data_IF_395022054394
#
_entry.id   IF_395022054394
#
_cell.length_a   1.000
_cell.length_b   1.000
_cell.length_c   1.000
_cell.angle_alpha   90.00
_cell.angle_beta   90.00
_cell.angle_gamma   90.00
#
_symmetry.space_group_name_H-M   'P 1'
#
loop_
_entity.id
_entity.type
_entity.pdbx_description
1 polymer ?
#
# COMPACT_ATOMS: atom_id res chain seq x y z
N UNK A 1 44.29 -3.92 -50.90
CA UNK A 1 44.09 -3.57 -49.18
C UNK A 1 43.61 -4.66 -48.71
N UNK A 2 42.36 -5.43 -49.41
CA UNK A 2 41.97 -6.51 -48.50
C UNK A 2 43.05 -7.51 -47.39
N UNK A 3 43.91 -7.97 -47.74
CA UNK A 3 44.71 -9.05 -46.38
C UNK A 3 45.16 -8.14 -45.44
N UNK A 4 45.05 -6.89 -44.95
CA UNK A 4 45.45 -6.21 -43.80
C UNK A 4 44.46 -6.51 -43.25
N UNK A 5 43.33 -6.09 -43.43
CA UNK A 5 41.76 -6.12 -42.52
C UNK A 5 41.82 -7.69 -42.11
N UNK A 6 42.15 -8.70 -42.62
CA UNK A 6 41.90 -10.03 -42.21
C UNK A 6 42.58 -10.56 -40.90
N UNK A 7 43.93 -9.69 -40.69
CA UNK A 7 44.65 -9.70 -39.99
C UNK A 7 44.32 -9.34 -38.86
N UNK A 8 43.52 -8.15 -38.55
CA UNK A 8 43.29 -7.22 -37.67
C UNK A 8 42.29 -7.94 -36.68
N UNK A 9 41.61 -8.70 -37.57
CA UNK A 9 40.07 -8.82 -37.09
C UNK A 9 40.38 -10.40 -36.35
N UNK A 10 41.64 -11.45 -36.62
CA UNK A 10 42.00 -12.35 -35.62
C UNK A 10 42.69 -11.90 -34.63
N UNK A 11 43.31 -11.05 -34.16
CA UNK A 11 44.11 -10.44 -32.90
C UNK A 11 42.76 -10.35 -31.69
N UNK A 12 41.47 -9.47 -32.74
CA UNK A 12 40.91 -9.05 -31.59
C UNK A 12 39.90 -9.84 -31.18
N UNK A 13 39.65 -11.43 -31.85
CA UNK A 13 39.07 -12.49 -31.63
C UNK A 13 39.47 -12.88 -30.50
N UNK A 14 41.20 -12.95 -30.19
CA UNK A 14 41.92 -14.12 -29.01
C UNK A 14 41.77 -12.76 -27.80
N UNK A 15 42.10 -11.67 -27.59
CA UNK A 15 42.17 -11.01 -26.16
C UNK A 15 40.52 -11.02 -25.55
N UNK A 16 39.50 -11.16 -26.52
CA UNK A 16 37.86 -11.15 -25.95
C UNK A 16 38.10 -12.56 -24.87
N UNK A 17 38.87 -13.67 -25.24
CA UNK A 17 39.13 -14.87 -24.51
C UNK A 17 39.45 -15.10 -23.28
N UNK A 18 40.18 -14.34 -22.70
CA UNK A 18 40.90 -13.66 -21.55
C UNK A 18 40.27 -13.23 -20.40
N UNK A 19 39.19 -12.22 -20.90
CA UNK A 19 38.75 -11.47 -19.65
C UNK A 19 37.27 -12.41 -19.14
N UNK A 20 36.41 -13.38 -19.61
CA UNK A 20 35.57 -13.62 -19.32
C UNK A 20 36.09 -14.73 -17.70
N UNK A 21 37.07 -14.66 -17.24
CA UNK A 21 37.38 -16.14 -16.47
C UNK A 21 37.60 -15.27 -15.24
N UNK A 22 37.43 -14.71 -14.47
CA UNK A 22 37.84 -13.52 -13.19
C UNK A 22 36.67 -13.25 -12.37
N UNK A 23 35.38 -13.35 -12.55
CA UNK A 23 34.41 -12.95 -11.99
C UNK A 23 33.47 -13.84 -10.98
N UNK A 24 33.77 -15.11 -10.82
CA UNK A 24 33.27 -16.33 -10.19
C UNK A 24 33.57 -16.27 -8.60
N UNK A 25 34.21 -15.88 -7.78
CA UNK A 25 34.94 -16.50 -6.59
C UNK A 25 34.31 -15.17 -5.38
N UNK A 26 33.29 -14.90 -4.94
CA UNK A 26 32.84 -14.01 -3.63
C UNK A 26 31.79 -14.62 -3.44
N UNK A 27 31.75 -16.09 -2.58
CA UNK A 27 31.00 -16.60 -1.64
C UNK A 27 31.44 -16.98 -0.19
N UNK A 28 30.62 -16.83 0.67
CA UNK A 28 30.44 -17.48 1.63
C UNK A 28 31.20 -17.26 2.48
N UNK A 29 31.10 -16.28 3.71
CA UNK A 29 31.93 -16.27 5.01
C UNK A 29 30.97 -15.85 5.84
N UNK A 30 30.19 -17.08 6.29
CA UNK A 30 29.48 -16.71 7.14
C UNK A 30 29.99 -16.48 9.24
N UNK A 31 29.70 -15.91 9.96
CA UNK A 31 30.55 -15.73 11.61
C UNK A 31 29.79 -14.62 12.30
N UNK A 32 29.10 -15.95 13.82
CA UNK A 32 28.86 -15.26 14.70
C UNK A 32 28.22 -14.04 15.06
N UNK A 33 26.66 -14.22 15.54
CA UNK A 33 25.78 -13.18 15.58
C UNK A 33 24.83 -13.81 16.59
N UNK A 34 25.40 -14.33 17.72
CA UNK A 34 24.65 -14.58 19.04
C UNK A 34 23.54 -13.26 19.58
N UNK A 35 22.36 -13.07 19.29
CA UNK A 35 21.30 -12.17 20.41
C UNK A 35 20.69 -12.21 19.82
N UNK A 36 19.46 -12.82 20.35
CA UNK A 36 18.17 -12.15 20.29
C UNK A 36 17.12 -12.90 21.34
N UNK A 37 17.28 -12.39 22.56
CA UNK A 37 16.06 -13.26 23.97
C UNK A 37 14.51 -13.30 23.66
N UNK A 38 14.28 -14.34 23.51
CA UNK A 38 13.17 -14.31 23.28
C UNK A 38 11.86 -13.57 24.28
N UNK A 39 11.67 -12.72 23.89
CA UNK A 39 10.38 -11.81 24.81
C UNK A 39 8.87 -12.40 24.54
N UNK A 40 8.18 -12.90 25.69
CA UNK A 40 7.25 -13.20 25.35
C UNK A 40 6.31 -12.43 25.11
N UNK A 41 4.87 -12.07 23.97
CA UNK A 41 4.00 -11.45 24.08
C UNK A 41 3.00 -12.07 25.26
N UNK A 42 2.41 -10.66 25.98
CA UNK A 42 1.56 -10.96 27.56
C UNK A 42 0.09 -10.55 26.91
N UNK A 43 -0.37 -11.34 27.21
CA UNK A 43 -2.33 -10.90 26.98
C UNK A 43 -2.91 -10.27 27.71
N UNK A 44 -4.00 -9.08 27.67
CA UNK A 44 -4.67 -8.05 28.59
C UNK A 44 -5.61 -8.57 28.17
N UNK A 45 -6.68 -9.07 29.20
CA UNK A 45 -8.31 -9.13 28.93
C UNK A 45 -9.10 -7.90 28.78
N UNK A 46 -9.57 -7.24 28.01
CA UNK A 46 -10.60 -6.31 27.86
C UNK A 46 -12.22 -6.96 28.21
N UNK A 47 -12.70 -6.23 28.93
CA UNK A 47 -13.38 -6.83 29.23
C UNK A 47 -14.95 -5.38 29.60
N UNK A 48 -16.48 -5.73 28.36
CA UNK A 48 -17.44 -4.60 28.26
C UNK A 48 -18.80 -5.18 28.34
N UNK A 49 -19.66 -5.43 29.30
CA UNK A 49 -20.77 -5.21 29.11
C UNK A 49 -21.49 -5.20 30.77
N UNK A 50 -22.88 -5.08 31.00
CA UNK A 50 -24.12 -4.54 29.57
C UNK A 50 -24.18 -3.05 29.72
N UNK A 51 -25.44 -2.62 29.80
CA UNK A 51 -26.58 -2.34 29.78
C UNK A 51 -27.51 -1.44 28.91
N UNK A 52 -28.59 -1.32 28.74
CA UNK A 52 -30.22 -1.73 29.10
C UNK A 52 -30.52 -0.81 29.61
N UNK A 53 -32.16 -0.10 29.27
CA UNK A 53 -32.53 0.64 29.46
C UNK A 53 -33.26 1.43 28.92
N UNK A 54 -34.43 1.91 28.38
CA UNK A 54 -35.32 1.36 28.26
C UNK A 54 -37.09 2.24 28.67
N UNK A 55 -38.08 2.41 28.12
CA UNK A 55 -39.32 3.35 28.41
C UNK A 55 -39.55 4.49 28.61
N UNK A 56 -40.55 5.30 28.09
CA UNK A 56 -41.76 6.39 28.46
C UNK A 56 -41.22 7.39 28.49
N UNK A 57 -41.66 8.55 28.17
CA UNK A 57 -43.00 9.61 28.42
C UNK A 57 -43.81 10.05 27.99
N UNK A 58 -44.88 10.37 27.85
CA UNK A 58 -46.49 10.60 28.07
C UNK A 58 -46.90 12.33 27.95
N UNK A 59 -47.60 12.54 26.51
CA UNK A 59 -48.47 13.77 26.73
C UNK A 59 -49.74 13.93 28.23
N UNK A 60 -49.69 15.06 28.30
CA UNK A 60 -50.27 16.25 27.26
C UNK A 60 -50.48 17.28 27.89
N UNK A 61 -50.49 18.50 26.63
CA UNK A 61 -51.25 19.81 26.95
C UNK A 61 -51.45 20.60 26.29
N UNK A 62 -52.42 21.59 26.20
CA UNK A 62 -53.22 22.57 25.64
C UNK A 62 -52.44 23.93 24.40
N UNK A 63 -53.32 24.18 23.69
CA UNK A 63 -52.60 25.27 22.77
C UNK A 63 -53.27 26.44 23.47
N UNK A 64 -52.26 27.42 23.43
CA UNK A 64 -52.39 29.22 23.29
C UNK A 64 -52.54 29.55 21.90
N UNK A 65 -53.16 30.90 21.84
CA UNK A 65 -53.35 32.05 20.59
C UNK A 65 -51.91 32.27 19.99
N UNK A 66 -52.44 32.87 18.92
CA UNK A 66 -51.26 33.15 17.80
C UNK A 66 -50.40 34.67 18.53
N UNK A 67 -49.29 34.03 18.27
CA UNK A 67 -48.27 35.61 18.00
C UNK A 67 -47.63 36.13 16.65
N UNK A 68 -47.68 37.40 16.67
CA UNK A 68 -46.71 37.60 15.33
C UNK A 68 -45.57 36.86 14.75
N UNK A 69 -45.83 36.84 13.55
CA UNK A 69 -44.50 35.84 12.90
C UNK A 69 -42.94 35.96 13.06
N UNK A 70 -42.30 35.99 13.93
CA UNK A 70 -41.06 36.01 13.72
C UNK A 70 -40.55 34.88 12.61
N UNK A 71 -39.21 35.63 12.15
CA UNK A 71 -38.99 34.41 11.01
C UNK A 71 -37.93 33.43 12.05
N UNK A 72 -37.86 31.93 11.64
CA UNK A 72 -36.97 31.57 12.39
C UNK A 72 -35.53 32.06 12.54
N UNK A 73 -34.45 31.58 13.39
CA UNK A 73 -33.39 32.21 13.09
C UNK A 73 -32.29 31.50 12.26
N UNK A 74 -32.19 31.80 11.10
CA UNK A 74 -31.24 31.08 9.94
C UNK A 74 -30.67 29.80 10.80
N UNK A 75 -30.49 28.85 9.73
CA UNK A 75 -30.12 27.77 10.24
C UNK A 75 -28.35 27.76 10.38
N UNK A 76 -27.77 27.71 11.04
CA UNK A 76 -25.67 28.16 11.54
C UNK A 76 -25.42 27.19 10.04
N UNK A 77 -24.27 27.54 9.59
CA UNK A 77 -24.16 27.09 8.46
C UNK A 77 -23.78 25.63 8.97
N UNK A 78 -23.78 24.21 8.13
CA UNK A 78 -23.12 23.21 8.49
C UNK A 78 -22.18 22.42 8.60
N UNK A 79 -20.69 22.18 9.22
CA UNK A 79 -20.11 22.77 8.81
C UNK A 79 -19.31 21.77 7.94
N UNK A 80 -19.13 22.14 6.65
CA UNK A 80 -18.91 21.64 5.58
C UNK A 80 -17.73 20.11 5.61
N UNK A 81 -18.07 19.12 4.85
CA UNK A 81 -17.31 18.25 5.61
C UNK A 81 -15.98 18.13 5.13
N UNK A 82 -15.12 18.20 5.57
CA UNK A 82 -13.27 18.79 5.75
C UNK A 82 -13.06 18.12 4.34
N UNK A 83 -12.28 18.62 3.39
CA UNK A 83 -12.56 18.17 1.85
C UNK A 83 -11.61 17.21 2.39
N UNK A 84 -11.53 15.83 2.22
CA UNK A 84 -11.02 14.72 2.34
C UNK A 84 -9.41 14.74 2.74
N UNK A 85 -8.62 14.29 3.59
CA UNK A 85 -7.28 14.30 3.40
C UNK A 85 -6.60 12.82 2.47
N UNK A 86 -7.52 12.29 1.53
CA UNK A 86 -7.04 10.98 0.59
C UNK A 86 -6.32 11.62 -0.17
N UNK A 87 -5.24 10.97 -0.44
CA UNK A 87 -4.55 11.21 -1.72
C UNK A 87 -5.14 10.59 -3.00
N UNK A 88 -4.85 11.56 -3.85
CA UNK A 88 -5.16 11.09 -5.18
C UNK A 88 -4.64 10.58 -6.20
N UNK A 89 -4.93 9.71 -7.13
CA UNK A 89 -3.92 8.65 -8.03
C UNK A 89 -2.54 9.43 -8.48
N UNK A 90 -2.90 11.08 -8.92
CA UNK A 90 -1.56 11.50 -9.43
C UNK A 90 -0.86 12.17 -8.01
N UNK A 91 -0.87 12.43 -6.90
CA UNK A 91 -0.59 12.37 -5.75
C UNK A 91 0.46 11.35 -5.10
N UNK A 92 0.45 10.32 -5.64
CA UNK A 92 0.90 8.56 -5.48
C UNK A 92 1.60 7.98 -6.81
N UNK A 93 3.31 7.91 -6.83
CA UNK A 93 3.94 6.82 -7.56
C UNK A 93 3.63 5.82 -7.16
N UNK A 94 3.51 4.43 -7.95
CA UNK A 94 3.74 3.07 -7.54
C UNK A 94 4.69 2.50 -8.47
N UNK A 95 5.62 1.69 -7.53
CA UNK A 95 7.09 0.89 -8.08
C UNK A 95 7.00 -0.47 -7.31
N UNK A 96 7.10 -1.12 -8.17
CA UNK A 96 7.82 -2.59 -7.73
C UNK A 96 8.69 -2.60 -7.16
N UNK A 97 8.86 -3.12 -5.89
CA UNK A 97 10.08 -2.96 -4.99
C UNK A 97 11.08 -4.83 -5.17
N UNK A 98 12.43 -4.87 -5.37
CA UNK A 98 12.66 -5.61 -5.00
C UNK A 98 12.68 -7.15 -5.06
N UNK A 99 12.79 -7.94 -5.63
CA UNK A 99 11.84 -9.47 -5.60
C UNK A 99 12.47 -10.42 -4.22
N UNK A 100 11.76 -10.56 -3.25
CA UNK A 100 12.27 -11.68 -1.92
C UNK A 100 11.78 -12.88 -1.89
N UNK A 101 12.41 -13.82 -3.03
CA UNK A 101 11.81 -15.25 -3.45
C UNK A 101 11.73 -16.33 -1.74
N UNK A 102 11.25 -16.48 -2.01
CA UNK A 102 11.09 -17.90 -0.64
C UNK A 102 9.69 -19.34 -0.92
N UNK A 103 9.99 -19.99 -0.26
CA UNK A 103 9.59 -21.32 -0.28
C UNK A 103 8.72 -21.64 -1.72
N UNK A 104 9.36 -21.48 -3.12
CA UNK A 104 8.95 -21.78 -4.12
C UNK A 104 7.82 -20.42 -4.86
N UNK A 105 7.90 -19.47 -3.87
CA UNK A 105 6.84 -18.08 -4.67
C UNK A 105 8.13 -16.97 -4.73
N UNK A 106 7.36 -16.40 -6.33
CA UNK A 106 8.59 -14.39 -6.55
C UNK A 106 7.54 -13.74 -5.52
N UNK A 107 8.16 -13.01 -4.93
CA UNK A 107 7.29 -11.67 -4.22
C UNK A 107 8.26 -10.13 -3.82
N UNK A 108 6.99 -9.93 -4.61
CA UNK A 108 7.63 -8.27 -4.84
C UNK A 108 6.19 -7.12 -4.31
N UNK A 109 7.49 -6.31 -3.53
CA UNK A 109 6.32 -5.56 -2.43
C UNK A 109 6.06 -4.19 -3.29
N UNK A 110 4.64 -4.10 -3.77
CA UNK A 110 4.34 -2.61 -3.79
C UNK A 110 4.38 -1.75 -3.14
N UNK A 111 5.78 -0.40 -3.63
CA UNK A 111 5.70 0.28 -2.71
C UNK A 111 5.10 1.58 -3.48
N UNK A 112 4.29 2.18 -2.48
CA UNK A 112 3.06 3.55 -3.03
C UNK A 112 4.28 4.48 -2.06
N UNK A 113 3.92 5.85 -2.91
CA UNK A 113 5.00 7.01 -2.55
C UNK A 113 4.05 7.88 -2.91
N UNK A 114 3.93 9.02 -1.75
CA UNK A 114 3.14 10.03 -1.39
C UNK A 114 4.22 11.25 -2.23
N UNK A 115 4.05 11.56 -3.00
CA UNK A 115 4.61 12.88 -3.97
C UNK A 115 4.14 14.07 -3.88
N UNK A 116 3.24 14.52 -3.22
CA UNK A 116 2.27 15.52 -2.90
C UNK A 116 2.98 16.52 -1.88
N UNK A 117 2.98 17.99 -1.82
CA UNK A 117 3.47 18.29 -0.66
C UNK A 117 2.39 18.90 0.69
N UNK A 118 1.47 17.62 0.83
CA UNK A 118 0.76 17.19 1.97
C UNK A 118 0.73 16.06 2.53
N UNK A 119 0.71 15.63 3.72
CA UNK A 119 0.46 14.55 4.06
C UNK A 119 -1.31 14.21 3.67
N UNK A 120 -1.62 12.82 3.32
CA UNK A 120 -2.57 12.53 2.78
C UNK A 120 -2.44 10.87 3.35
N UNK A 121 -4.10 10.15 2.91
CA UNK A 121 -4.27 8.83 3.10
C UNK A 121 -4.74 8.31 2.39
N UNK A 122 -4.13 6.55 2.11
CA UNK A 122 -4.86 5.97 1.42
C UNK A 122 -6.24 4.84 2.42
N UNK A 123 -7.03 4.69 1.51
CA UNK A 123 -7.95 3.58 2.18
C UNK A 123 -8.73 2.84 1.23
N UNK A 124 -8.14 1.76 1.51
CA UNK A 124 -9.38 0.25 0.01
C UNK A 124 -8.69 -0.63 0.05
N UNK A 125 -9.12 -1.39 -1.25
CA UNK A 125 -8.12 -2.54 -1.37
C UNK A 125 -7.50 -2.20 -2.92
N UNK A 126 -6.24 -2.39 -2.78
CA UNK A 126 -5.49 -2.51 -4.19
C UNK A 126 -5.85 -3.82 -4.97
N UNK A 127 -5.93 -3.41 -6.36
CA UNK A 127 -5.96 -4.40 -7.18
C UNK A 127 -4.72 -4.45 -8.00
N UNK A 128 -4.66 -5.71 -8.06
CA UNK A 128 -3.16 -6.42 -8.55
C UNK A 128 -3.62 -7.65 -9.89
N UNK A 129 -3.02 -7.63 -10.86
CA UNK A 129 -3.20 -8.74 -11.27
C UNK A 129 -1.18 -8.63 -12.03
N UNK A 130 -1.03 -10.10 -12.40
CA UNK A 130 -0.01 -10.36 -13.74
C UNK A 130 -0.37 -10.25 -15.04
N UNK A 131 0.58 -9.64 -16.08
CA UNK A 131 -0.08 -9.23 -17.48
C UNK A 131 1.60 -10.16 -17.95
N UNK A 132 1.33 -10.45 -19.30
CA UNK A 132 2.17 -11.17 -20.42
C UNK A 132 2.85 -10.07 -20.72
N UNK A 133 3.21 -10.61 -22.04
CA UNK A 133 4.61 -9.60 -22.81
C UNK A 133 3.68 -8.84 -24.35
N UNK A 134 2.61 -8.68 -24.15
CA UNK A 134 1.71 -8.42 -25.12
C UNK A 134 0.90 -7.30 -24.12
N UNK A 135 1.03 -7.68 -22.97
CA UNK A 135 0.02 -6.72 -22.19
C UNK A 135 -1.23 -8.02 -21.52
N UNK A 136 -1.52 -9.04 -22.15
CA UNK A 136 -3.01 -9.56 -21.26
C UNK A 136 -2.54 -10.08 -20.32
N UNK A 137 -3.88 -10.28 -19.44
CA UNK A 137 -4.33 -10.72 -18.06
C UNK A 137 -3.82 -11.98 -17.76
N UNK A 138 -3.17 -12.20 -17.30
CA UNK A 138 -2.44 -13.77 -16.48
C UNK A 138 -3.25 -13.65 -15.39
N UNK A 139 -4.64 -14.67 -15.79
CA UNK A 139 -5.44 -15.40 -14.73
C UNK A 139 -6.62 -14.71 -14.70
N UNK A 140 -7.85 -14.83 -13.51
CA UNK A 140 -8.84 -13.86 -13.54
C UNK A 140 -8.85 -12.85 -13.00
N UNK A 141 -9.46 -11.49 -13.00
CA UNK A 141 -9.70 -10.53 -12.33
C UNK A 141 -9.87 -10.40 -10.93
N UNK A 142 -8.93 -9.82 -10.07
CA UNK A 142 -8.63 -9.72 -9.05
C UNK A 142 -10.11 -8.96 -7.94
N UNK A 143 -10.26 -9.61 -7.02
CA UNK A 143 -11.43 -9.45 -6.32
C UNK A 143 -11.10 -9.05 -5.01
N UNK A 144 -12.22 -8.13 -4.73
CA UNK A 144 -11.81 -7.51 -3.53
C UNK A 144 -12.03 -8.66 -2.15
N UNK A 145 -10.59 -8.48 -1.62
CA UNK A 145 -11.02 -9.15 -0.39
C UNK A 145 -12.51 -9.00 0.92
N UNK A 146 -12.51 -10.27 1.66
CA UNK A 146 -14.19 -9.60 2.69
C UNK A 146 -13.99 -9.07 3.92
N UNK A 147 -12.50 -8.79 4.03
CA UNK A 147 -12.03 -7.73 5.71
C UNK A 147 -12.11 -6.37 5.03
N UNK A 148 -12.28 -5.77 6.20
CA UNK A 148 -12.32 -4.37 6.00
C UNK A 148 -10.68 -4.09 5.83
N UNK A 149 -10.51 -3.00 4.90
CA UNK A 149 -9.31 -2.38 4.36
C UNK A 149 -8.52 -1.48 5.69
N UNK A 150 -7.40 -1.36 6.07
CA UNK A 150 -6.81 -0.29 6.52
C UNK A 150 -6.41 0.86 5.93
N UNK A 151 -6.74 1.97 7.06
CA UNK A 151 -6.10 3.36 6.49
C UNK A 151 -4.63 3.66 6.62
N UNK A 152 -4.01 3.96 5.88
CA UNK A 152 -2.86 3.99 5.66
C UNK A 152 -2.28 5.23 5.73
N UNK A 153 -0.89 6.02 6.31
CA UNK A 153 -0.75 7.60 5.95
C UNK A 153 0.66 7.86 5.60
#
# INVERSE_FOLDING_TARGET
MANMYRSVRRAALLASAAATLSLLTACGGGGGGEGGAATVPSTLPGTAAPATGDVTSATPSVPPSAGPTSLPPSPSPTPSPAASSRCHTFELEAVLGRNDPGAGQENFPVILTNTSQRTCTIHGYPGAAFVDAAGEQLGPDPKRSPGTPTTVR
#
